data_IF_927186062144
#
_entry.id   IF_927186062144
#
_cell.length_a   1.000
_cell.length_b   1.000
_cell.length_c   1.000
_cell.angle_alpha   90.00
_cell.angle_beta   90.00
_cell.angle_gamma   90.00
#
_symmetry.space_group_name_H-M   'P 1'
#
loop_
_entity.id
_entity.type
_entity.pdbx_description
1 polymer ?
#
# COMPACT_ATOMS: atom_id res chain seq x y z
N UNK A 1 8.11 -9.75 16.58
CA UNK A 1 7.37 -9.02 15.73
C UNK A 1 6.11 -10.14 15.20
N UNK A 2 5.00 -9.27 15.54
CA UNK A 2 3.68 -9.47 14.38
C UNK A 2 3.80 -9.85 12.75
N UNK A 3 4.07 -11.06 12.25
CA UNK A 3 3.82 -11.26 11.35
C UNK A 3 2.03 -10.77 10.63
N UNK A 4 1.45 -9.92 11.47
CA UNK A 4 0.44 -10.00 10.90
C UNK A 4 -0.24 -8.56 9.71
N UNK A 5 1.41 -7.60 9.69
CA UNK A 5 0.50 -7.10 8.39
C UNK A 5 1.37 -7.20 7.11
N UNK A 6 0.43 -6.92 6.03
CA UNK A 6 0.55 -7.59 4.79
C UNK A 6 0.95 -6.75 3.62
N UNK A 7 2.28 -6.93 2.77
CA UNK A 7 1.92 -5.90 1.78
C UNK A 7 2.29 -6.48 0.19
N UNK A 8 1.32 -6.16 -0.48
CA UNK A 8 1.08 -6.71 -1.69
C UNK A 8 1.88 -5.71 -2.68
N UNK A 9 2.93 -6.15 -3.37
CA UNK A 9 4.01 -6.00 -4.27
C UNK A 9 3.57 -5.71 -5.28
N UNK A 10 3.81 -4.54 -6.59
CA UNK A 10 3.35 -4.31 -7.67
C UNK A 10 3.69 -5.10 -9.12
N UNK A 11 3.56 -5.13 -9.77
CA UNK A 11 3.54 -5.75 -11.44
C UNK A 11 5.69 -5.79 -11.45
N UNK A 12 5.98 -6.96 -11.59
CA UNK A 12 7.40 -7.11 -12.44
C UNK A 12 8.31 -7.37 -10.49
N UNK A 13 7.73 -6.71 -9.50
CA UNK A 13 8.59 -7.02 -8.09
C UNK A 13 8.22 -9.02 -7.68
N UNK A 14 9.48 -8.76 -7.14
CA UNK A 14 9.82 -10.05 -6.74
C UNK A 14 10.19 -10.48 -4.75
N UNK A 15 9.65 -10.99 -4.34
CA UNK A 15 9.73 -11.13 -2.77
C UNK A 15 11.59 -10.70 -2.09
N UNK A 16 12.05 -11.31 -3.19
CA UNK A 16 13.79 -11.22 -3.25
C UNK A 16 14.39 -9.37 -3.17
N UNK A 17 13.56 -8.79 -3.81
CA UNK A 17 13.61 -6.91 -3.90
C UNK A 17 13.30 -6.77 -2.34
N UNK A 18 12.51 -7.14 -1.61
CA UNK A 18 11.68 -6.78 0.28
C UNK A 18 12.05 -7.62 1.09
N UNK A 19 13.41 -8.62 0.79
CA UNK A 19 13.80 -9.20 2.03
C UNK A 19 14.12 -8.59 2.98
N UNK A 20 14.61 -7.23 2.98
CA UNK A 20 14.89 -6.20 4.51
C UNK A 20 13.45 -6.26 4.94
N UNK A 21 12.04 -6.04 4.43
CA UNK A 21 11.01 -5.63 4.80
C UNK A 21 10.04 -6.87 5.26
N UNK A 22 10.73 -8.17 5.27
CA UNK A 22 10.27 -9.58 5.44
C UNK A 22 10.55 -9.99 7.24
N UNK A 23 11.50 -8.50 8.04
CA UNK A 23 11.21 -8.90 9.53
C UNK A 23 9.98 -7.99 9.80
N UNK A 24 9.42 -7.53 8.96
CA UNK A 24 8.27 -6.35 9.19
C UNK A 24 7.02 -6.64 8.97
N UNK A 25 7.06 -7.37 7.48
CA UNK A 25 5.82 -7.21 6.97
C UNK A 25 5.76 -8.97 6.19
N UNK A 26 4.56 -9.37 6.08
CA UNK A 26 4.79 -10.82 5.47
C UNK A 26 4.21 -10.31 3.80
N UNK A 27 5.24 -10.46 3.11
CA UNK A 27 5.21 -10.07 1.45
C UNK A 27 4.87 -11.04 0.62
N UNK A 28 3.98 -10.51 -0.02
CA UNK A 28 2.75 -11.12 -0.75
C UNK A 28 2.82 -10.91 -2.18
N UNK A 29 3.62 -11.37 -3.06
CA UNK A 29 3.24 -11.11 -4.70
C UNK A 29 2.46 -11.74 -5.06
N UNK A 30 1.82 -11.03 -6.32
CA UNK A 30 0.73 -11.60 -7.05
C UNK A 30 0.91 -12.10 -7.99
N UNK A 31 0.35 -13.06 -9.07
CA UNK A 31 0.89 -13.60 -10.33
C UNK A 31 -0.13 -12.91 -11.09
N UNK A 32 0.19 -11.85 -11.90
CA UNK A 32 -0.16 -10.65 -12.55
C UNK A 32 -0.61 -11.63 -13.82
N UNK A 33 0.16 -12.49 -14.28
CA UNK A 33 -0.60 -13.31 -15.33
C UNK A 33 -1.79 -14.28 -15.31
N UNK A 34 -2.13 -14.76 -14.24
CA UNK A 34 -3.45 -15.76 -14.09
C UNK A 34 -4.21 -14.89 -13.88
N UNK A 35 -4.91 -13.81 -13.81
CA UNK A 35 -5.93 -13.07 -13.78
C UNK A 35 -6.73 -13.18 -12.51
N UNK A 36 -6.68 -13.75 -11.82
CA UNK A 36 -6.94 -14.47 -9.95
C UNK A 36 -6.47 -13.70 -9.01
N UNK A 37 -6.44 -12.29 -8.75
CA UNK A 37 -6.63 -12.14 -8.01
C UNK A 37 -7.53 -12.07 -6.56
N UNK A 38 -8.61 -12.80 -7.20
CA UNK A 38 -9.95 -13.52 -6.23
C UNK A 38 -8.73 -14.63 -5.71
N UNK A 39 -7.58 -15.35 -5.71
CA UNK A 39 -7.78 -16.67 -5.30
C UNK A 39 -6.72 -16.30 -4.34
N UNK A 40 -6.12 -15.12 -3.85
CA UNK A 40 -5.17 -14.55 -3.19
C UNK A 40 -5.91 -14.42 -1.66
N UNK A 41 -5.78 -15.32 -0.63
CA UNK A 41 -6.43 -15.11 0.35
C UNK A 41 -5.56 -14.64 1.56
N UNK A 42 -5.83 -13.07 1.94
CA UNK A 42 -5.28 -12.13 2.40
C UNK A 42 -5.99 -12.09 3.90
N UNK A 43 -7.01 -12.36 4.10
CA UNK A 43 -7.18 -12.95 5.57
C UNK A 43 -7.75 -11.65 5.99
N UNK A 44 -8.12 -11.18 7.45
CA UNK A 44 -8.17 -10.03 7.95
C UNK A 44 -7.56 -9.19 8.63
N UNK A 45 -6.45 -8.85 7.94
CA UNK A 45 -5.05 -8.23 8.52
C UNK A 45 -5.99 -6.76 9.34
N UNK A 46 -5.11 -6.84 10.30
CA UNK A 46 -5.14 -4.75 11.00
C UNK A 46 -4.71 -3.93 9.85
N UNK A 47 -3.23 -4.36 9.66
CA UNK A 47 -2.69 -3.18 8.96
C UNK A 47 -2.26 -3.67 7.76
N UNK A 48 -2.88 -2.99 6.21
CA UNK A 48 -2.47 -4.05 4.96
C UNK A 48 -1.38 -2.66 4.09
N UNK A 49 -0.90 -3.48 3.69
CA UNK A 49 0.14 -2.07 2.75
C UNK A 49 0.12 -2.52 1.15
N UNK A 50 -0.05 -1.68 -0.01
CA UNK A 50 0.18 -1.58 -1.04
C UNK A 50 1.06 -1.05 -1.66
N UNK A 51 1.86 -1.21 -3.05
CA UNK A 51 2.69 -0.86 -3.71
C UNK A 51 2.33 -0.56 -5.00
N UNK A 52 2.25 0.01 -5.55
CA UNK A 52 2.50 0.37 -7.32
C UNK A 52 0.68 -0.55 -7.39
N UNK A 53 0.77 -1.19 -8.59
CA UNK A 53 -0.02 -1.76 -8.89
C UNK A 53 -0.87 -2.84 -7.75
N UNK A 54 -0.27 -2.85 -6.64
CA UNK A 54 -0.57 -3.75 -4.98
C UNK A 54 -1.78 -3.03 -4.56
N UNK A 55 -1.50 -1.36 -4.58
CA UNK A 55 -2.64 -0.63 -3.94
C UNK A 55 -3.90 -0.82 -4.52
N UNK A 56 -4.08 -1.31 -5.93
CA UNK A 56 -5.44 -1.84 -6.66
C UNK A 56 -5.83 -3.12 -5.24
N UNK A 57 -5.27 -4.15 -5.36
CA UNK A 57 -5.43 -5.27 -4.36
C UNK A 57 -6.04 -4.90 -3.43
N UNK A 58 -5.17 -3.98 -2.85
CA UNK A 58 -5.14 -4.17 -1.38
C UNK A 58 -7.30 -2.76 -0.81
N UNK A 59 -7.01 -2.18 -2.06
CA UNK A 59 -8.48 -1.33 -1.95
C UNK A 59 -9.60 -2.39 -2.59
N UNK A 60 -9.18 -3.39 -3.37
CA UNK A 60 -10.26 -4.07 -3.90
C UNK A 60 -10.57 -4.92 -2.20
N UNK A 61 -9.44 -5.55 -1.70
CA UNK A 61 -9.58 -5.84 -0.05
C UNK A 61 -10.68 -5.08 0.83
N UNK A 62 -10.11 -4.07 1.06
CA UNK A 62 -10.59 -3.07 2.21
C UNK A 62 -12.20 -2.46 1.63
N UNK A 63 -12.26 -2.59 0.43
CA UNK A 63 -13.51 -2.45 0.19
C UNK A 63 -14.25 -3.54 0.24
N UNK A 64 -13.92 -4.67 0.61
CA UNK A 64 -14.82 -6.12 1.00
C UNK A 64 -15.06 -5.95 2.25
N UNK A 65 -13.73 -5.99 3.12
CA UNK A 65 -13.60 -6.12 4.60
C UNK A 65 -12.69 -4.93 5.34
N UNK A 66 -13.15 -4.60 6.59
CA UNK A 66 -12.65 -3.69 7.17
C UNK A 66 -11.18 -3.86 7.85
N UNK A 67 -10.72 -3.06 7.44
CA UNK A 67 -8.96 -2.77 7.88
C UNK A 67 -8.63 -1.47 9.08
N UNK A 68 -7.87 -1.83 10.20
CA UNK A 68 -7.74 -0.91 11.13
C UNK A 68 -6.67 0.25 10.08
N UNK A 69 -5.62 0.25 9.39
CA UNK A 69 -4.96 0.88 8.73
C UNK A 69 -4.83 0.33 7.55
N UNK A 70 -5.11 1.00 6.16
CA UNK A 70 -4.29 0.96 4.71
C UNK A 70 -3.54 2.00 4.82
N UNK A 71 -2.20 1.36 4.13
CA UNK A 71 -1.18 1.63 3.78
C UNK A 71 -1.13 1.66 2.08
N UNK A 72 -1.09 3.21 1.28
CA UNK A 72 -1.03 2.93 -0.14
C UNK A 72 0.44 3.88 -0.21
N UNK A 73 1.20 2.88 -0.64
CA UNK A 73 2.50 3.26 -1.29
C UNK A 73 2.67 3.42 -2.01
N UNK A 74 3.27 4.48 -3.36
CA UNK A 74 2.92 5.45 -4.52
C UNK A 74 1.73 4.49 -5.73
N UNK A 75 0.64 4.67 -4.89
CA UNK A 75 -0.57 3.76 -5.83
C UNK A 75 -0.77 4.53 -7.02
N UNK A 76 -1.13 3.15 -8.22
CA UNK A 76 -1.61 3.50 -8.89
C UNK A 76 -3.26 4.39 -9.10
N UNK A 77 -3.28 5.03 -9.91
CA UNK A 77 -4.91 5.49 -9.99
C UNK A 77 -5.91 4.82 -10.03
N UNK A 78 -6.90 5.66 -9.08
CA UNK A 78 -8.24 4.31 -9.15
C UNK A 78 -9.66 5.82 -9.30
N UNK A 79 -10.51 5.35 -9.80
CA UNK A 79 -11.64 6.36 -10.07
C UNK A 79 -11.95 7.09 -8.43
N UNK A 80 -12.27 6.61 -7.61
CA UNK A 80 -12.76 6.70 -6.24
C UNK A 80 -12.13 5.82 -5.11
N UNK A 81 -12.18 6.08 -4.21
CA UNK A 81 -11.78 5.51 -2.83
C UNK A 81 -12.89 5.34 -1.77
N UNK A 82 -14.55 5.42 -2.00
CA UNK A 82 -15.43 5.90 -0.89
C UNK A 82 -15.88 4.55 -0.64
N UNK A 83 -15.55 3.34 -1.31
CA UNK A 83 -16.22 2.84 -0.59
C UNK A 83 -14.91 1.69 0.23
N UNK A 84 -14.16 2.00 0.59
CA UNK A 84 -12.36 1.82 1.53
C UNK A 84 -13.52 1.86 2.76
N UNK A 85 -13.29 0.58 3.01
CA UNK A 85 -13.69 0.49 5.00
C UNK A 85 -12.40 0.21 5.57
N UNK A 86 -12.04 1.58 5.54
CA UNK A 86 -10.54 1.71 6.96
C UNK A 86 -11.04 2.49 7.83
N UNK A 87 -10.50 2.55 8.98
CA UNK A 87 -10.16 3.15 10.08
C UNK A 87 -9.21 4.62 9.49
N UNK A 88 -8.27 4.71 9.19
CA UNK A 88 -7.09 5.34 8.79
C UNK A 88 -6.52 4.70 7.14
N UNK A 89 -6.31 6.04 6.56
CA UNK A 89 -5.58 5.70 5.20
C UNK A 89 -4.23 6.55 5.06
N UNK A 90 -3.22 5.75 4.81
CA UNK A 90 -1.69 6.57 4.73
C UNK A 90 -0.97 6.37 3.72
N UNK A 91 -0.88 7.74 2.84
CA UNK A 91 -0.44 7.46 1.39
C UNK A 91 0.96 7.87 2.03
N UNK A 92 1.91 7.00 1.26
CA UNK A 92 2.92 7.15 1.07
C UNK A 92 3.51 7.47 -0.47
N UNK A 93 4.76 8.57 -0.69
CA UNK A 93 4.96 9.12 -2.47
C UNK A 93 6.14 9.52 -2.46
N UNK A 94 7.26 9.07 -3.18
CA UNK A 94 8.09 9.83 -3.62
C UNK A 94 7.81 11.25 -3.96
N UNK A 95 8.62 11.74 -3.82
CA UNK A 95 8.88 13.38 -4.14
C UNK A 95 8.68 13.76 -5.69
N UNK A 96 9.73 12.25 -6.34
CA UNK A 96 10.00 12.32 -7.46
C UNK A 96 8.66 11.93 -8.26
N UNK A 97 7.51 11.64 -7.56
CA UNK A 97 6.45 11.04 -8.19
C UNK A 97 5.40 11.97 -8.82
N UNK A 98 5.30 13.60 -9.15
CA UNK A 98 4.56 14.47 -9.45
C UNK A 98 2.80 13.71 -9.68
N UNK A 99 3.27 12.70 -10.79
CA UNK A 99 1.96 12.52 -11.15
C UNK A 99 1.33 11.82 -10.29
N UNK A 100 1.62 10.70 -9.52
CA UNK A 100 1.20 9.74 -8.06
C UNK A 100 0.47 11.03 -7.34
N UNK A 101 1.53 11.79 -6.85
CA UNK A 101 0.93 13.08 -5.66
C UNK A 101 -0.30 13.61 -6.35
N UNK A 102 0.19 13.60 -7.50
CA UNK A 102 -1.48 14.80 -8.32
C UNK A 102 -2.71 13.54 -8.65
N UNK A 103 -2.64 12.63 -8.49
CA UNK A 103 -3.25 11.31 -8.11
C UNK A 103 -4.32 11.07 -6.53
N UNK A 104 -2.81 10.88 -5.80
CA UNK A 104 -3.25 10.81 -4.58
C UNK A 104 -4.78 11.82 -4.56
N UNK A 105 -4.04 13.42 -4.30
CA UNK A 105 -4.75 14.14 -3.73
C UNK A 105 -6.34 14.14 -4.55
N UNK A 106 -6.09 13.94 -5.43
CA UNK A 106 -7.91 13.38 -6.03
C UNK A 106 -8.23 12.65 -5.32
N UNK A 107 -7.72 11.25 -5.48
CA UNK A 107 -8.53 10.02 -5.15
C UNK A 107 -9.18 10.35 -3.17
N UNK A 108 -7.76 11.11 -3.21
CA UNK A 108 -7.88 10.88 -1.45
C UNK A 108 -8.73 12.04 -0.65
N UNK A 109 -9.83 13.11 -1.68
CA UNK A 109 -11.30 13.51 -1.30
C UNK A 109 -12.35 12.81 -1.89
N UNK A 110 -12.54 11.42 -1.95
CA UNK A 110 -13.56 10.70 -1.67
C UNK A 110 -13.72 9.58 -0.66
N UNK A 111 -12.09 10.14 0.37
CA UNK A 111 -12.26 8.79 1.20
C UNK A 111 -13.26 9.57 2.34
N UNK A 112 -13.49 8.85 3.10
CA UNK A 112 -14.70 8.98 4.24
C UNK A 112 -13.97 8.66 5.81
N UNK A 113 -12.83 8.64 5.50
CA UNK A 113 -12.03 8.01 6.93
C UNK A 113 -10.57 8.85 6.87
N UNK A 114 -10.22 9.04 8.44
CA UNK A 114 -9.19 9.93 8.38
C UNK A 114 -8.31 9.46 7.30
N UNK A 115 -7.27 10.58 7.08
CA UNK A 115 -6.31 10.04 5.94
C UNK A 115 -5.06 10.99 6.25
N UNK A 116 -3.62 10.52 5.27
CA UNK A 116 -2.37 11.37 5.48
C UNK A 116 -1.38 10.95 4.21
N UNK A 117 -1.11 12.41 3.90
CA UNK A 117 -0.16 12.09 2.89
C UNK A 117 1.24 12.29 3.14
N UNK A 118 1.99 11.11 3.17
CA UNK A 118 3.39 11.45 3.54
C UNK A 118 4.16 11.39 1.92
N UNK A 119 4.65 12.45 1.90
CA UNK A 119 6.10 12.68 0.78
C UNK A 119 7.03 12.27 1.44
N UNK A 120 7.96 11.48 0.31
CA UNK A 120 9.65 10.73 0.71
C UNK A 120 10.33 11.73 0.11
N UNK A 121 10.96 12.93 0.75
CA UNK A 121 12.58 13.48 -0.14
C UNK A 121 13.30 12.60 -0.89
N UNK A 122 13.56 13.06 -1.92
CA UNK A 122 14.35 12.40 -3.32
C UNK A 122 13.97 11.15 -3.72
N UNK A 123 13.05 10.64 -3.53
CA UNK A 123 12.16 8.86 -3.17
C UNK A 123 12.14 9.11 -4.46
N UNK A 124 12.20 7.43 -5.43
CA UNK A 124 11.18 7.70 -6.99
C UNK A 124 10.12 6.73 -6.47
N UNK A 125 9.51 6.06 -7.72
CA UNK A 125 8.85 4.91 -7.65
C UNK A 125 9.24 3.60 -7.35
N UNK A 126 9.97 3.64 -6.06
CA UNK A 126 10.46 2.50 -5.81
C UNK A 126 10.91 1.89 -4.01
N UNK A 127 10.51 0.71 -3.35
CA UNK A 127 10.42 0.56 -1.95
C UNK A 127 11.88 0.76 -2.16
N UNK A 128 12.82 1.33 -2.06
CA UNK A 128 14.13 1.50 -1.75
C UNK A 128 14.82 2.42 -0.67
N UNK A 129 16.02 3.13 -0.35
CA UNK A 129 16.72 3.64 0.70
C UNK A 129 15.31 4.50 1.60
N UNK A 130 15.46 5.59 1.97
CA UNK A 130 14.76 6.29 2.09
C UNK A 130 13.01 6.30 2.40
N UNK A 131 12.29 5.84 1.08
CA UNK A 131 11.03 5.25 0.82
C UNK A 131 10.93 3.79 1.92
N UNK A 132 11.82 2.95 1.95
CA UNK A 132 11.93 2.19 2.88
C UNK A 132 12.05 1.96 4.22
N UNK A 133 12.96 3.18 4.73
CA UNK A 133 12.86 3.88 6.20
C UNK A 133 11.65 3.98 6.55
N UNK A 134 11.06 5.01 5.69
CA UNK A 134 10.08 5.60 6.13
C UNK A 134 8.75 4.74 6.40
N UNK A 135 8.56 3.99 5.06
CA UNK A 135 7.84 2.80 5.50
C UNK A 135 7.50 1.92 6.74
N UNK A 136 8.97 1.55 7.51
CA UNK A 136 9.10 1.06 8.68
C UNK A 136 9.21 1.45 9.84
N UNK A 137 9.14 3.31 9.81
CA UNK A 137 8.89 4.10 10.97
C UNK A 137 7.36 4.06 11.00
N UNK A 138 6.47 4.42 10.09
CA UNK A 138 5.05 4.67 10.02
C UNK A 138 4.62 3.03 10.01
N UNK A 139 5.60 1.59 10.27
CA UNK A 139 4.62 0.66 10.39
C UNK A 139 4.71 0.55 12.24
N UNK A 140 5.83 0.96 12.45
CA UNK A 140 6.70 0.57 13.93
C UNK A 140 5.51 1.85 14.80
N UNK A 141 4.80 3.01 14.04
CA UNK A 141 4.08 4.10 14.94
C UNK A 141 2.31 3.59 14.99
N UNK A 142 2.15 2.47 14.52
CA UNK A 142 0.78 1.93 14.48
C UNK A 142 0.45 0.70 15.15
#
# INVERSE_FOLDING_TARGET
MNKKIKIIIGLGQKRKHYRFLSKYLNIREVDWNNGSLSKMRLGKPKILVGFSLGCMVTIMHAEKYRVKTLILCSPSPEETLLRVKADQVIFLVGEKENWCLKEIKRMSRTLRCRYSIIVIRGANHRITGDYQKKLVEVIQSL
#
